data_IF_554593272441
#
_entry.id   IF_554593272441
#
_cell.length_a   1.000
_cell.length_b   1.000
_cell.length_c   1.000
_cell.angle_alpha   90.00
_cell.angle_beta   90.00
_cell.angle_gamma   90.00
#
_symmetry.space_group_name_H-M   'P 1'
#
loop_
_entity.id
_entity.type
_entity.pdbx_description
1 polymer ?
#
# COMPACT_ATOMS: atom_id res chain seq x y z
N UNK A 1 -12.64 -6.78 1.43
CA UNK A 1 -11.74 -7.83 1.17
C UNK A 1 -10.89 -7.67 1.49
N UNK A 2 -9.64 -7.21 2.60
CA UNK A 2 -9.18 -6.78 3.71
C UNK A 2 -7.51 -7.91 3.49
N UNK A 3 -6.39 -7.32 3.04
CA UNK A 3 -5.04 -7.67 2.84
C UNK A 3 -4.44 -7.87 3.95
N UNK A 4 -3.93 -9.21 4.34
CA UNK A 4 -3.07 -9.43 5.73
C UNK A 4 -2.12 -9.87 5.17
N UNK A 5 -1.01 -9.00 5.61
CA UNK A 5 0.54 -9.55 5.76
C UNK A 5 0.86 -10.25 7.21
N UNK A 6 1.82 -11.71 6.57
CA UNK A 6 2.12 -12.15 8.09
C UNK A 6 3.56 -12.70 7.23
N UNK A 7 4.29 -12.55 8.23
CA UNK A 7 6.17 -12.54 7.53
C UNK A 7 6.32 -13.69 6.33
N UNK A 8 6.29 -13.27 5.28
CA UNK A 8 7.11 -13.89 3.81
C UNK A 8 5.44 -14.88 3.35
N UNK A 9 3.70 -14.03 3.72
CA UNK A 9 2.86 -13.98 3.18
C UNK A 9 2.08 -13.30 3.30
N UNK A 10 1.43 -12.98 1.76
CA UNK A 10 0.06 -11.83 2.13
C UNK A 10 -1.10 -12.84 1.89
N UNK A 11 -1.99 -12.62 2.56
CA UNK A 11 -3.32 -13.33 2.21
C UNK A 11 -4.52 -12.10 2.55
N UNK A 12 -5.52 -13.10 1.53
CA UNK A 12 -6.64 -12.71 1.64
C UNK A 12 -7.42 -12.95 3.24
N UNK A 13 -8.10 -11.63 3.98
CA UNK A 13 -8.95 -12.34 5.13
C UNK A 13 -10.67 -12.60 4.54
N UNK A 14 -10.84 -13.76 4.87
CA UNK A 14 -12.43 -14.01 4.35
C UNK A 14 -12.93 -13.58 5.79
N UNK A 15 -14.04 -12.80 6.25
CA UNK A 15 -14.80 -13.02 7.58
C UNK A 15 -15.86 -13.51 6.97
N UNK A 16 -16.26 -14.99 7.43
CA UNK A 16 -17.56 -15.70 7.17
C UNK A 16 -17.17 -17.21 7.70
N UNK A 17 -17.78 -17.67 8.80
CA UNK A 17 -18.88 -18.83 9.52
C UNK A 17 -19.47 -19.54 8.42
N UNK A 18 -19.35 -19.73 7.26
CA UNK A 18 -20.06 -20.53 6.07
C UNK A 18 -19.25 -21.76 5.89
N UNK A 19 -20.38 -22.97 5.81
CA UNK A 19 -19.76 -24.39 5.36
C UNK A 19 -19.37 -24.64 3.76
N UNK A 20 -19.36 -23.45 3.48
CA UNK A 20 -18.55 -23.54 1.58
C UNK A 20 -17.02 -22.90 2.05
N UNK A 21 -16.45 -23.99 1.04
CA UNK A 21 -14.94 -23.78 1.47
C UNK A 21 -14.55 -22.66 0.48
N UNK A 22 -14.59 -21.55 0.93
CA UNK A 22 -14.23 -20.17 -0.20
C UNK A 22 -13.15 -20.02 -0.37
N UNK A 23 -12.68 -19.27 -1.33
CA UNK A 23 -11.50 -19.62 -2.10
C UNK A 23 -10.90 -18.73 -1.09
N UNK A 24 -9.26 -19.34 -0.59
CA UNK A 24 -8.44 -18.33 -0.04
C UNK A 24 -7.45 -18.18 -0.63
N UNK A 25 -6.99 -17.29 -1.13
CA UNK A 25 -5.69 -16.81 -2.14
C UNK A 25 -4.54 -16.30 -1.29
N UNK A 26 -3.33 -17.17 -1.65
CA UNK A 26 -2.26 -16.31 -0.76
C UNK A 26 -0.96 -16.71 -1.76
N UNK A 27 -0.27 -15.19 -1.69
CA UNK A 27 1.32 -14.90 -2.27
C UNK A 27 2.18 -15.94 -1.16
N UNK A 28 3.10 -16.80 -1.47
CA UNK A 28 4.37 -17.12 -0.60
C UNK A 28 5.10 -16.19 -1.08
N UNK A 29 5.80 -15.15 -0.26
CA UNK A 29 7.10 -14.08 -0.77
C UNK A 29 7.89 -14.64 -0.41
N UNK A 30 9.13 -14.62 -1.05
CA UNK A 30 10.60 -14.71 -0.54
C UNK A 30 10.61 -14.17 0.68
N UNK A 31 11.50 -14.76 1.86
CA UNK A 31 11.98 -13.70 3.11
C UNK A 31 13.19 -13.09 2.60
N UNK A 32 13.16 -11.78 2.69
CA UNK A 32 14.28 -10.99 2.16
C UNK A 32 15.39 -11.22 2.94
N UNK A 33 16.58 -11.80 2.45
CA UNK A 33 18.35 -12.03 3.54
C UNK A 33 18.60 -10.47 3.86
N UNK A 34 19.48 -10.79 4.68
CA UNK A 34 20.09 -9.28 5.34
C UNK A 34 20.75 -8.49 3.73
N UNK A 35 22.04 -9.59 3.32
CA UNK A 35 22.58 -9.20 2.03
C UNK A 35 21.41 -8.42 1.43
N UNK A 36 19.95 -8.70 0.74
CA UNK A 36 19.05 -7.63 -0.09
C UNK A 36 18.65 -6.29 0.62
N UNK A 37 18.65 -6.45 1.88
CA UNK A 37 18.13 -5.29 3.09
C UNK A 37 19.44 -4.57 2.98
N UNK A 38 21.09 -4.80 2.94
CA UNK A 38 21.65 -3.87 2.89
C UNK A 38 22.21 -3.28 2.01
N UNK A 39 21.75 -4.11 0.57
CA UNK A 39 21.95 -3.43 -0.97
C UNK A 39 20.98 -2.60 -0.95
N UNK A 40 19.63 -2.54 -0.36
CA UNK A 40 18.61 -1.19 -0.73
C UNK A 40 19.34 -0.54 -0.08
N UNK A 41 19.81 -0.31 1.55
CA UNK A 41 19.72 0.49 2.28
C UNK A 41 21.11 1.37 1.49
N UNK A 42 22.10 0.60 0.94
CA UNK A 42 23.14 1.46 0.27
C UNK A 42 22.80 1.92 -1.05
N UNK A 43 21.67 1.64 -1.75
CA UNK A 43 21.72 2.13 -3.02
C UNK A 43 20.53 3.29 -2.53
N UNK A 44 19.44 3.16 -1.59
CA UNK A 44 18.63 4.69 -1.09
C UNK A 44 19.42 5.22 -0.63
N UNK A 45 20.99 4.84 -0.20
CA UNK A 45 21.47 6.02 0.78
C UNK A 45 22.58 6.86 -0.58
N UNK A 46 22.52 6.41 -1.32
CA UNK A 46 23.62 6.97 -2.49
C UNK A 46 23.06 7.69 -3.89
N UNK A 47 21.56 7.13 -3.88
CA UNK A 47 20.39 7.61 -4.60
C UNK A 47 19.50 8.23 -3.63
N UNK A 48 19.41 9.55 -3.22
CA UNK A 48 18.39 10.37 -2.69
C UNK A 48 17.75 10.72 -3.94
N UNK A 49 17.28 10.63 -5.12
CA UNK A 49 16.21 10.45 -6.21
C UNK A 49 15.62 9.64 -6.04
N UNK A 50 16.09 8.61 -6.34
CA UNK A 50 15.73 7.09 -6.06
C UNK A 50 14.96 6.68 -4.22
N UNK A 51 15.50 7.32 -3.24
CA UNK A 51 14.76 7.05 -1.53
C UNK A 51 13.55 8.00 -2.07
N UNK A 52 13.34 9.32 -2.63
CA UNK A 52 12.49 10.55 -2.80
C UNK A 52 11.64 9.47 -3.64
N UNK A 53 11.48 8.71 -4.56
CA UNK A 53 10.43 8.06 -5.79
C UNK A 53 10.06 7.08 -5.08
N UNK A 54 11.07 6.02 -4.23
CA UNK A 54 10.36 5.25 -3.15
C UNK A 54 9.47 5.67 -2.30
N UNK A 55 9.84 6.57 -1.40
CA UNK A 55 8.99 6.95 -0.12
C UNK A 55 7.25 7.26 -0.43
N UNK A 56 7.76 8.25 -1.75
CA UNK A 56 6.59 8.28 -2.54
C UNK A 56 5.77 7.46 -3.44
N UNK A 57 6.04 5.99 -3.56
CA UNK A 57 5.51 5.01 -4.47
C UNK A 57 5.59 5.67 -5.96
N UNK A 58 6.57 6.20 -6.25
CA UNK A 58 6.64 6.78 -7.80
C UNK A 58 8.15 5.94 -8.20
N UNK A 59 9.10 4.68 -7.29
CA UNK A 59 9.34 3.93 -7.75
C UNK A 59 9.30 3.02 -8.83
N UNK A 60 10.09 3.07 -10.32
CA UNK A 60 9.45 1.85 -11.44
C UNK A 60 9.63 0.31 -11.12
N UNK A 61 9.27 -0.31 -11.82
CA UNK A 61 8.96 -1.80 -11.49
C UNK A 61 10.55 -2.31 -11.21
N UNK A 62 11.33 -1.93 -12.17
CA UNK A 62 13.00 -2.22 -12.33
C UNK A 62 13.46 -1.54 -11.01
N UNK A 63 13.29 0.05 -11.05
CA UNK A 63 14.03 -0.18 -9.44
C UNK A 63 13.81 -0.79 -8.38
N UNK A 64 11.97 -1.06 -8.27
CA UNK A 64 11.42 -1.80 -6.86
C UNK A 64 12.43 -3.48 -6.99
N UNK A 65 12.49 -4.04 -8.01
CA UNK A 65 13.42 -5.48 -8.40
C UNK A 65 14.89 -4.99 -8.15
N UNK A 66 15.30 -3.79 -8.60
CA UNK A 66 16.96 -3.71 -7.90
C UNK A 66 16.98 -3.36 -6.47
N UNK A 67 15.95 -2.86 -5.61
CA UNK A 67 16.12 -2.85 -4.38
C UNK A 67 15.73 -3.99 -3.36
N UNK A 68 15.04 -4.85 -4.44
CA UNK A 68 14.54 -6.34 -3.82
C UNK A 68 13.32 -6.24 -3.25
N UNK A 69 12.92 -5.14 -3.77
CA UNK A 69 10.84 -5.03 -3.62
C UNK A 69 10.17 -4.99 -4.44
N UNK A 70 10.11 -6.01 -5.25
CA UNK A 70 9.01 -6.30 -6.11
C UNK A 70 8.30 -7.99 -6.27
N UNK A 71 7.80 -8.46 -6.63
CA UNK A 71 6.62 -9.79 -7.20
C UNK A 71 6.94 -11.22 -8.15
N UNK A 72 8.56 -10.53 -8.37
CA UNK A 72 9.34 -11.67 -9.65
C UNK A 72 8.99 -12.81 -9.17
N UNK A 73 9.54 -13.10 -7.44
CA UNK A 73 9.86 -13.85 -7.27
C UNK A 73 8.28 -14.87 -6.50
N UNK A 74 7.27 -14.10 -6.09
CA UNK A 74 5.94 -14.72 -5.37
C UNK A 74 5.60 -15.48 -5.84
N UNK A 75 5.09 -16.49 -4.98
CA UNK A 75 4.17 -18.13 -5.35
C UNK A 75 3.25 -17.56 -4.96
N UNK A 76 1.91 -17.74 -6.38
CA UNK A 76 0.47 -18.03 -5.84
C UNK A 76 0.61 -19.42 -5.47
N UNK A 77 -0.81 -19.47 -4.31
CA UNK A 77 -1.50 -20.40 -4.01
C UNK A 77 -3.01 -20.30 -3.77
N UNK A 78 -4.04 -21.32 -4.17
CA UNK A 78 -5.37 -20.73 -3.77
C UNK A 78 -5.84 -22.07 -3.58
N UNK A 79 -6.82 -22.34 -3.01
CA UNK A 79 -7.40 -24.15 -2.87
C UNK A 79 -9.10 -24.31 -3.69
N UNK A 80 -8.85 -22.87 -4.49
CA UNK A 80 -10.27 -22.75 -5.69
C UNK A 80 -10.40 -23.96 -6.71
N UNK A 81 -9.20 -25.07 -6.68
CA UNK A 81 -9.28 -26.01 -7.67
C UNK A 81 -8.48 -25.59 -9.43
N UNK A 82 -8.88 -24.26 -9.05
CA UNK A 82 -8.44 -23.56 -10.63
C UNK A 82 -6.63 -23.73 -11.12
N UNK A 83 -6.37 -23.29 -12.15
CA UNK A 83 -4.69 -23.38 -11.99
C UNK A 83 -4.12 -22.55 -11.73
N UNK A 84 -2.80 -22.06 -10.79
CA UNK A 84 -2.44 -21.46 -10.51
C UNK A 84 -1.32 -20.44 -11.27
N UNK A 85 -1.35 -19.27 -11.45
CA UNK A 85 -2.50 -18.23 -10.61
C UNK A 85 -3.16 -17.91 -11.04
N UNK A 86 -4.52 -18.14 -10.10
CA UNK A 86 -5.94 -18.07 -10.68
C UNK A 86 -6.55 -16.96 -10.63
N UNK A 87 -7.77 -16.29 -10.82
CA UNK A 87 -8.23 -14.96 -11.10
C UNK A 87 -8.22 -14.85 -9.42
N UNK A 88 -8.37 -15.28 -8.46
CA UNK A 88 -8.32 -14.77 -6.85
C UNK A 88 -6.69 -14.07 -6.69
N UNK A 89 -6.42 -15.18 -7.03
CA UNK A 89 -4.81 -14.81 -6.38
C UNK A 89 -4.65 -13.31 -7.32
N UNK A 90 -4.37 -13.55 -8.49
CA UNK A 90 -4.40 -12.05 -9.52
C UNK A 90 -4.76 -11.09 -8.89
N UNK A 91 -6.11 -11.49 -8.24
CA UNK A 91 -6.91 -10.01 -7.61
C UNK A 91 -6.76 -9.95 -6.32
N UNK A 92 -6.03 -10.72 -5.63
CA UNK A 92 -5.16 -10.30 -4.31
C UNK A 92 -3.82 -9.18 -4.84
N UNK A 93 -3.18 -10.23 -6.05
CA UNK A 93 -1.74 -9.36 -5.91
C UNK A 93 -2.16 -8.16 -6.82
N UNK A 94 -3.20 -7.54 -7.65
CA UNK A 94 -3.78 -6.50 -7.90
C UNK A 94 -4.09 -5.49 -6.70
N UNK A 95 -4.88 -5.94 -5.88
CA UNK A 95 -5.12 -5.30 -4.74
C UNK A 95 -3.91 -4.71 -3.93
N UNK A 96 -2.81 -5.94 -3.93
CA UNK A 96 -1.71 -5.43 -2.89
C UNK A 96 -0.99 -4.36 -3.44
N UNK A 97 -0.59 -4.70 -4.73
CA UNK A 97 0.05 -3.60 -5.58
C UNK A 97 -0.43 -1.96 -5.43
N UNK A 98 -1.97 -2.02 -5.49
CA UNK A 98 -2.50 -0.46 -5.60
C UNK A 98 -2.15 0.06 -3.79
N UNK A 99 -2.12 -0.80 -2.70
CA UNK A 99 -1.85 -0.69 -1.81
C UNK A 99 -0.36 -0.40 -1.36
N UNK A 100 0.16 -0.79 -1.74
CA UNK A 100 2.01 -0.70 -1.95
C UNK A 100 2.33 0.91 -2.65
N UNK A 101 1.50 1.25 -3.75
CA UNK A 101 1.39 2.43 -4.40
C UNK A 101 1.42 3.23 -3.02
N UNK A 102 0.82 3.34 -2.46
CA UNK A 102 0.39 4.07 -0.98
C UNK A 102 1.44 4.01 -0.44
N UNK A 103 1.63 3.12 0.18
CA UNK A 103 2.88 2.48 1.48
C UNK A 103 3.71 1.49 1.04
N UNK A 104 4.70 2.05 -0.06
CA UNK A 104 5.49 1.06 -0.62
C UNK A 104 6.14 0.34 0.15
N UNK A 105 6.51 0.83 1.76
CA UNK A 105 7.03 -0.67 2.56
C UNK A 105 6.87 -1.61 2.57
N UNK A 106 5.27 -2.07 2.00
CA UNK A 106 4.03 -3.18 2.32
C UNK A 106 5.47 -4.05 1.19
N UNK A 107 6.32 -3.84 0.33
CA UNK A 107 6.62 -4.87 -0.31
C UNK A 107 7.97 -5.47 0.60
N UNK A 108 8.43 -4.46 1.61
CA UNK A 108 9.55 -5.37 2.55
C UNK A 108 8.69 -5.99 3.48
N UNK A 109 7.64 -5.20 3.90
CA UNK A 109 6.79 -5.94 5.08
C UNK A 109 6.44 -7.36 4.98
N UNK A 110 6.16 -7.52 3.53
CA UNK A 110 5.53 -8.82 2.67
C UNK A 110 6.95 -10.19 2.89
N UNK A 111 8.07 -9.33 2.77
CA UNK A 111 9.31 -10.15 2.56
C UNK A 111 10.05 -10.29 4.21
N UNK A 112 8.84 -9.73 5.06
CA UNK A 112 9.52 -10.22 6.58
C UNK A 112 10.80 -9.05 7.05
N UNK A 113 10.60 -8.21 6.31
CA UNK A 113 11.47 -6.80 6.74
C UNK A 113 10.24 -5.43 7.55
N UNK A 114 10.80 -5.34 8.86
CA UNK A 114 10.75 -4.19 9.29
C UNK A 114 11.27 -3.03 8.59
N UNK A 115 9.99 -1.76 8.85
CA UNK A 115 10.24 -0.82 7.86
C UNK A 115 11.31 0.03 8.94
N UNK A 116 11.87 -0.18 10.35
CA UNK A 116 12.23 0.82 11.47
C UNK A 116 14.05 0.10 11.19
N UNK A 117 13.96 -1.33 10.57
CA UNK A 117 14.97 -1.85 10.81
C UNK A 117 15.83 -1.65 9.46
N UNK A 118 14.93 -1.12 7.98
CA UNK A 118 14.93 -0.39 6.97
C UNK A 118 15.70 0.91 7.02
N UNK A 119 14.88 1.59 7.77
CA UNK A 119 15.30 3.02 7.84
C UNK A 119 16.55 3.49 8.60
N UNK A 120 16.74 2.59 9.76
CA UNK A 120 18.15 2.21 10.16
C UNK A 120 19.14 2.01 9.18
N UNK A 121 18.75 1.31 8.70
CA UNK A 121 20.18 0.70 7.69
C UNK A 121 20.14 2.12 6.60
N UNK A 122 19.55 2.57 6.34
CA UNK A 122 19.79 3.68 5.20
C UNK A 122 20.05 4.69 6.11
N UNK A 123 19.94 5.09 6.87
CA UNK A 123 20.52 6.27 7.82
C UNK A 123 21.96 5.82 8.31
N UNK A 124 22.19 5.04 8.56
CA UNK A 124 23.73 4.37 8.63
C UNK A 124 24.55 4.19 7.26
N UNK A 125 23.92 3.97 6.27
CA UNK A 125 24.36 3.91 5.14
C UNK A 125 24.62 5.36 4.75
N UNK A 126 24.19 6.31 5.09
CA UNK A 126 24.10 7.73 4.51
C UNK A 126 24.77 8.12 5.18
N UNK A 127 24.86 8.11 6.73
CA UNK A 127 26.34 8.40 7.75
C UNK A 127 27.93 8.30 7.28
N UNK A 128 27.73 6.51 6.88
CA UNK A 128 29.10 5.90 6.25
C UNK A 128 29.52 7.26 4.77
N UNK A 129 28.40 7.20 3.75
CA UNK A 129 28.72 8.25 2.90
C UNK A 129 29.10 9.73 3.10
N UNK A 130 28.64 10.66 4.23
CA UNK A 130 28.66 11.88 4.80
C UNK A 130 29.93 11.93 4.89
N UNK A 131 30.74 10.91 5.70
CA UNK A 131 31.72 11.09 6.53
C UNK A 131 32.95 10.87 5.64
N UNK A 132 32.93 10.71 4.05
CA UNK A 132 33.48 10.72 3.18
C UNK A 132 32.96 12.02 2.43
N UNK A 133 31.86 12.52 2.56
CA UNK A 133 31.33 14.11 1.95
C UNK A 133 30.69 14.76 2.22
N UNK A 134 30.90 15.29 3.16
CA UNK A 134 30.12 16.38 4.75
C UNK A 134 29.57 17.53 3.78
N UNK A 135 29.70 18.16 2.91
CA UNK A 135 29.04 19.23 1.97
C UNK A 135 27.43 18.13 1.25
N UNK A 136 27.91 17.23 1.44
CA UNK A 136 26.56 16.59 0.24
C UNK A 136 25.71 16.36 1.37
N UNK A 137 25.47 16.15 2.64
CA UNK A 137 24.53 15.62 3.26
C UNK A 137 23.54 16.93 3.39
N UNK A 138 23.91 18.05 3.82
CA UNK A 138 22.66 19.34 3.82
C UNK A 138 22.65 19.57 2.26
N UNK A 139 23.30 19.31 1.37
CA UNK A 139 22.47 19.53 -0.04
C UNK A 139 21.34 18.54 -0.23
N UNK A 140 21.78 17.30 -0.04
CA UNK A 140 20.97 16.08 -0.04
C UNK A 140 19.36 16.30 0.84
N UNK A 141 19.52 16.39 1.71
CA UNK A 141 18.04 16.36 2.24
C UNK A 141 17.02 17.69 1.88
N UNK A 142 18.04 18.51 1.76
CA UNK A 142 17.06 19.99 1.12
C UNK A 142 16.06 19.26 -0.40
N UNK A 143 17.37 18.70 -1.09
CA UNK A 143 17.01 18.65 -2.66
C UNK A 143 15.78 17.27 -2.20
N UNK A 144 15.89 16.32 -1.62
CA UNK A 144 15.40 15.60 -1.26
C UNK A 144 13.78 15.97 -1.26
N UNK A 145 13.59 16.98 -0.21
CA UNK A 145 12.23 17.42 0.61
C UNK A 145 11.99 18.37 -0.44
N UNK A 146 12.58 19.08 -1.31
CA UNK A 146 12.16 20.25 -2.42
C UNK A 146 11.28 19.01 -3.17
N UNK A 147 11.97 18.15 -3.70
CA UNK A 147 11.84 17.33 -4.93
C UNK A 147 10.47 16.07 -4.65
N UNK A 148 10.62 15.47 -3.12
CA UNK A 148 9.00 15.25 -2.66
C UNK A 148 7.95 16.16 -2.92
N UNK A 149 8.48 17.13 -2.26
CA UNK A 149 7.35 18.37 -2.52
C UNK A 149 6.75 18.58 -3.89
N UNK A 150 7.91 18.45 -5.01
CA UNK A 150 7.31 18.97 -6.53
C UNK A 150 6.78 17.33 -7.23
N UNK A 151 7.01 16.37 -6.59
CA UNK A 151 6.66 15.12 -7.01
C UNK A 151 5.30 14.87 -6.37
N UNK A 152 4.69 14.99 -4.98
CA UNK A 152 3.66 15.40 -4.57
C UNK A 152 2.33 16.46 -4.97
N UNK A 153 3.10 17.51 -5.91
CA UNK A 153 1.97 18.30 -6.76
C UNK A 153 2.22 17.91 -7.76
N UNK A 154 3.37 17.27 -8.47
CA UNK A 154 2.87 16.68 -10.02
C UNK A 154 2.03 15.32 -9.86
N UNK A 155 2.22 14.80 -8.72
CA UNK A 155 0.83 13.59 -8.74
C UNK A 155 -0.02 13.63 -7.80
N UNK A 156 -0.88 15.00 -6.86
CA UNK A 156 -1.83 15.48 -6.64
C UNK A 156 -2.47 15.14 -8.44
N UNK A 157 -3.71 14.09 -8.22
CA UNK A 157 -4.31 13.95 -9.33
C UNK A 157 -4.57 14.86 -10.14
N UNK A 158 -4.03 14.65 -11.39
CA UNK A 158 -4.86 15.64 -12.60
C UNK A 158 -5.93 15.38 -12.22
N UNK A 159 -6.81 16.81 -12.43
CA UNK A 159 -8.08 16.75 -11.91
C UNK A 159 -8.79 15.97 -12.79
N UNK A 160 -8.54 15.54 -14.07
CA UNK A 160 -8.45 14.67 -15.02
C UNK A 160 -9.04 12.91 -14.27
N UNK A 161 -8.06 12.41 -13.51
CA UNK A 161 -8.39 11.03 -12.86
C UNK A 161 -9.70 11.26 -11.95
N UNK A 162 -10.08 12.42 -11.67
CA UNK A 162 -11.67 12.74 -10.97
C UNK A 162 -12.45 12.38 -12.10
N UNK A 163 -11.85 12.71 -13.57
CA UNK A 163 -13.65 12.69 -14.78
C UNK A 163 -12.90 11.09 -15.19
N UNK A 164 -12.64 10.66 -15.09
CA UNK A 164 -12.08 8.45 -15.44
C UNK A 164 -12.96 7.77 -14.44
N UNK A 165 -13.49 8.50 -13.50
CA UNK A 165 -14.48 8.00 -12.58
C UNK A 165 -15.65 7.47 -13.77
N UNK A 166 -15.53 8.38 -15.24
CA UNK A 166 -16.59 8.20 -16.33
C UNK A 166 -15.75 6.93 -16.69
N UNK A 167 -17.15 5.47 -17.22
CA UNK A 167 -16.76 4.38 -17.12
C UNK A 167 -16.95 3.72 -18.98
N UNK A 168 -15.27 3.71 -19.49
CA UNK A 168 -14.76 3.20 -20.55
C UNK A 168 -14.28 1.28 -20.49
N UNK A 169 -14.04 0.72 -19.09
CA UNK A 169 -13.34 -0.39 -19.81
C UNK A 169 -13.64 -1.70 -18.52
N UNK A 170 -15.47 -1.46 -18.48
CA UNK A 170 -15.79 -2.59 -17.28
C UNK A 170 -17.20 -3.03 -18.12
N UNK A 171 -17.51 -3.84 -19.29
CA UNK A 171 -18.67 -4.40 -19.58
C UNK A 171 -20.00 -3.65 -19.84
N UNK A 172 -20.64 -3.69 -20.75
CA UNK A 172 -21.78 -2.47 -21.37
C UNK A 172 -22.75 -2.82 -21.03
N UNK A 173 -22.80 -3.48 -19.79
CA UNK A 173 -24.68 -3.57 -19.30
C UNK A 173 -24.27 -3.69 -17.92
N UNK A 174 -23.01 -3.27 -16.88
CA UNK A 174 -23.29 -3.38 -15.68
C UNK A 174 -22.07 -2.83 -15.33
N UNK A 175 -22.02 -1.18 -14.94
CA UNK A 175 -21.15 -0.29 -14.38
C UNK A 175 -20.83 -0.99 -13.03
N UNK A 176 -19.41 -1.01 -12.70
CA UNK A 176 -19.09 -1.15 -11.68
C UNK A 176 -19.11 -0.38 -10.68
N UNK A 177 -19.61 1.02 -10.64
CA UNK A 177 -20.06 2.04 -9.92
C UNK A 177 -21.82 1.54 -9.75
N UNK A 178 -22.19 0.94 -10.32
CA UNK A 178 -23.90 0.28 -10.15
C UNK A 178 -23.78 -0.81 -8.64
N UNK A 179 -22.68 -1.40 -9.05
CA UNK A 179 -22.46 -2.46 -7.92
C UNK A 179 -22.07 -2.01 -6.70
N UNK A 180 -21.49 -0.87 -6.68
CA UNK A 180 -20.81 -0.06 -5.24
C UNK A 180 -21.89 0.79 -4.65
N UNK A 181 -23.27 1.44 -5.48
CA UNK A 181 -23.95 2.04 -4.92
C UNK A 181 -24.69 1.54 -3.96
N UNK A 182 -25.28 0.58 -4.09
CA UNK A 182 -26.12 0.04 -2.86
C UNK A 182 -24.86 0.06 -1.59
N UNK A 183 -23.52 -0.27 -1.48
CA UNK A 183 -22.74 -0.59 -0.79
C UNK A 183 -22.67 0.99 0.03
N UNK A 184 -22.84 2.03 -1.06
CA UNK A 184 -22.57 3.42 -0.71
C UNK A 184 -23.22 4.16 0.11
N UNK A 185 -24.73 3.41 -0.43
CA UNK A 185 -25.85 4.23 0.35
C UNK A 185 -25.66 3.49 1.68
N UNK A 186 -25.41 1.96 1.94
CA UNK A 186 -25.83 1.57 3.20
C UNK A 186 -24.81 2.23 4.62
N UNK A 187 -23.62 2.51 3.79
CA UNK A 187 -22.90 3.66 4.88
C UNK A 187 -23.01 4.96 5.17
N UNK A 188 -23.48 5.35 4.08
CA UNK A 188 -24.28 6.75 4.09
C UNK A 188 -25.38 7.06 5.41
N UNK A 189 -26.53 5.78 5.11
CA UNK A 189 -27.65 5.83 6.05
C UNK A 189 -26.99 5.46 7.02
N UNK A 190 -26.00 4.71 7.71
CA UNK A 190 -25.48 4.22 8.79
C UNK A 190 -24.81 5.83 9.56
N UNK A 191 -24.12 6.06 8.30
CA UNK A 191 -23.38 7.66 9.28
C UNK A 191 -24.49 8.44 9.68
N UNK A 192 -26.07 8.50 8.72
CA UNK A 192 -26.53 9.80 8.95
C UNK A 192 -27.86 9.15 10.80
N UNK A 193 -27.69 7.79 10.77
CA UNK A 193 -28.45 7.38 12.00
C UNK A 193 -27.59 7.09 13.21
N UNK A 194 -25.69 7.27 13.26
CA UNK A 194 -25.14 7.43 14.08
C UNK A 194 -25.07 9.07 14.82
N UNK A 195 -25.01 9.87 13.83
CA UNK A 195 -25.23 11.35 13.44
C UNK A 195 -26.56 11.94 14.69
N UNK A 196 -27.44 10.94 13.76
CA UNK A 196 -29.11 11.09 14.59
C UNK A 196 -29.26 10.47 15.91
N UNK A 197 -28.67 8.98 16.60
CA UNK A 197 -28.10 9.44 17.84
C UNK A 197 -27.18 10.14 18.73
N UNK A 198 -26.06 10.41 17.76
CA UNK A 198 -25.49 11.35 19.10
C UNK A 198 -25.83 12.56 19.30
N UNK A 199 -26.43 12.72 18.24
CA UNK A 199 -27.38 14.51 18.70
C UNK A 199 -28.83 14.76 19.78
N UNK A 200 -29.63 13.33 19.91
CA UNK A 200 -30.25 12.89 20.57
C UNK A 200 -29.72 12.79 22.19
N UNK A 201 -28.82 12.02 22.23
CA UNK A 201 -27.88 11.64 23.53
C UNK A 201 -27.22 13.22 24.06
N UNK A 202 -26.84 14.05 23.05
CA UNK A 202 -26.35 15.47 23.66
C UNK A 202 -27.66 16.08 24.40
N UNK A 203 -28.72 16.37 23.78
CA UNK A 203 -29.76 16.82 24.11
C UNK A 203 -30.52 15.95 25.72
N UNK A 204 -30.77 15.13 25.91
CA UNK A 204 -31.16 14.02 27.25
C UNK A 204 -30.55 14.49 27.98
N UNK A 205 -28.75 14.62 28.24
CA UNK A 205 -27.78 15.12 29.12
C UNK A 205 -28.27 16.42 29.68
N UNK A 206 -28.65 17.37 28.97
CA UNK A 206 -28.86 18.83 29.60
C UNK A 206 -29.52 19.27 30.28
N UNK A 207 -30.70 17.86 31.06
CA UNK A 207 -31.72 18.59 31.69
C UNK A 207 -31.95 18.19 32.91
N UNK A 208 -31.13 17.53 33.37
CA UNK A 208 -31.21 16.97 34.82
C UNK A 208 -29.88 17.37 35.89
N UNK A 209 -29.99 18.69 35.66
CA UNK A 209 -29.43 19.21 37.01
C UNK A 209 -30.56 20.26 37.68
N UNK A 210 -30.81 19.54 39.11
CA UNK A 210 -31.63 20.64 40.09
C UNK A 210 -31.18 22.02 40.18
#
# INVERSE_FOLDING_TARGET
>A
MDIRIERGRVTAATNSESNRKEPSPRWDVPIAKTEDLERAARELAADPELDGRWRAGLATEDERERLGAGDRDWRAACDCGQRQPCRHAQSLLFRFRQEAKRDPWLWWEAAGVDRDALESAVRGARAKLAEVAPEAEAAWEARAVQRAKSLARENEEPWMLRRIADPAFWNRDVSFADWLKPIAFAVRAKEEHHDAESDYAMDSHVRERP
#
